data_IF_264243648099
#
_entry.id   IF_264243648099
#
_cell.length_a   1.000
_cell.length_b   1.000
_cell.length_c   1.000
_cell.angle_alpha   90.00
_cell.angle_beta   90.00
_cell.angle_gamma   90.00
#
_symmetry.space_group_name_H-M   'P 1'
#
loop_
_entity.id
_entity.type
_entity.pdbx_description
1 polymer ?
#
# COMPACT_ATOMS: atom_id res chain seq x y z
N UNK A 1 -5.70 23.49 70.03
CA UNK A 1 -5.01 23.21 68.49
C UNK A 1 -5.63 22.75 67.53
N UNK A 2 -6.86 22.82 67.08
CA UNK A 2 -7.12 21.25 65.96
C UNK A 2 -6.52 21.46 64.66
N UNK A 3 -5.44 20.92 64.25
CA UNK A 3 -5.28 21.23 63.06
C UNK A 3 -6.29 20.53 62.02
N UNK A 4 -7.07 21.22 61.57
CA UNK A 4 -7.68 21.06 60.26
C UNK A 4 -7.01 20.18 58.87
N UNK A 5 -6.98 18.59 58.70
CA UNK A 5 -6.38 18.46 57.24
C UNK A 5 -7.12 18.70 56.35
N UNK A 6 -6.51 19.92 55.58
CA UNK A 6 -6.91 20.56 54.29
C UNK A 6 -6.68 19.16 53.21
N UNK A 7 -7.98 18.42 52.58
CA UNK A 7 -8.02 17.41 52.06
C UNK A 7 -8.00 18.51 50.47
N UNK A 8 -6.26 18.04 49.93
CA UNK A 8 -6.29 18.15 48.63
C UNK A 8 -6.96 17.49 47.70
N UNK A 9 -8.17 17.96 47.10
CA UNK A 9 -8.63 17.26 46.22
C UNK A 9 -7.93 16.92 44.87
N UNK A 10 -7.07 15.63 44.96
CA UNK A 10 -6.86 15.24 43.51
C UNK A 10 -7.53 15.38 42.59
N UNK A 11 -7.17 16.43 41.36
CA UNK A 11 -8.01 16.78 40.02
C UNK A 11 -7.60 15.28 39.30
N UNK A 12 -7.73 14.57 39.90
CA UNK A 12 -7.50 12.82 38.34
C UNK A 12 -7.91 13.94 36.93
N UNK A 13 -6.81 15.04 36.46
CA UNK A 13 -6.95 14.61 35.17
C UNK A 13 -6.82 13.48 34.37
N UNK A 14 -8.19 13.30 34.21
CA UNK A 14 -8.61 12.54 32.88
C UNK A 14 -7.71 12.82 31.76
N UNK A 15 -6.51 12.46 31.47
CA UNK A 15 -5.58 12.47 30.03
C UNK A 15 -6.91 11.53 29.27
N UNK A 16 -7.91 12.32 28.44
CA UNK A 16 -8.29 11.71 27.67
C UNK A 16 -7.45 11.84 26.14
N UNK A 17 -6.81 10.52 26.60
CA UNK A 17 -6.00 9.86 25.20
C UNK A 17 -7.16 9.74 24.11
N UNK A 18 -7.38 11.08 23.29
CA UNK A 18 -7.98 10.80 22.14
C UNK A 18 -7.25 9.58 21.10
N UNK A 19 -8.13 8.59 20.61
CA UNK A 19 -7.80 7.74 19.97
C UNK A 19 -7.12 8.18 18.86
N UNK A 20 -5.46 7.82 18.68
CA UNK A 20 -4.81 8.31 17.39
C UNK A 20 -5.97 8.04 16.74
N UNK A 21 -6.14 9.00 15.48
CA UNK A 21 -7.29 9.47 14.67
C UNK A 21 -6.74 8.42 13.73
N UNK A 22 -7.82 7.96 12.90
CA UNK A 22 -7.70 6.87 12.65
C UNK A 22 -6.49 7.10 10.79
N UNK A 23 -5.67 6.09 11.42
CA UNK A 23 -4.53 6.36 10.39
C UNK A 23 -4.56 5.64 9.14
N UNK A 24 -4.59 6.51 8.06
CA UNK A 24 -4.98 6.62 6.59
C UNK A 24 -4.59 5.37 6.26
N UNK A 25 -5.40 4.15 6.24
CA UNK A 25 -5.12 3.40 5.51
C UNK A 25 -4.95 2.82 4.28
N UNK A 26 -3.82 3.13 3.86
CA UNK A 26 -3.84 3.02 2.34
C UNK A 26 -3.74 1.85 1.54
N UNK A 27 -4.77 1.40 1.24
CA UNK A 27 -4.79 -0.19 0.76
C UNK A 27 -5.39 -0.58 -0.43
N UNK A 28 -4.62 -1.37 -1.08
CA UNK A 28 -4.74 -1.73 -2.45
C UNK A 28 -5.36 -3.21 -2.49
N UNK A 29 -6.43 -3.45 -2.96
CA UNK A 29 -7.04 -4.98 -3.71
C UNK A 29 -6.51 -5.52 -5.14
N UNK A 30 -5.05 -6.19 -5.00
CA UNK A 30 -4.78 -6.39 -5.86
C UNK A 30 -5.60 -7.67 -7.02
N UNK A 31 -6.46 -8.19 -6.37
CA UNK A 31 -7.58 -9.10 -6.68
C UNK A 31 -9.09 -8.15 -7.64
N UNK A 32 -8.96 -6.61 -7.30
CA UNK A 32 -10.03 -5.89 -8.04
C UNK A 32 -8.80 -4.77 -9.36
N UNK A 33 -8.06 -4.66 -9.21
CA UNK A 33 -6.95 -3.73 -10.11
C UNK A 33 -6.85 -5.01 -11.31
N UNK A 34 -6.89 -4.36 -12.38
CA UNK A 34 -7.00 -5.49 -13.66
C UNK A 34 -5.52 -4.78 -14.34
N UNK A 35 -4.96 -5.79 -15.37
CA UNK A 35 -3.87 -5.27 -16.33
C UNK A 35 -4.35 -3.69 -17.15
N UNK A 36 -5.39 -3.65 -17.44
CA UNK A 36 -5.83 -2.29 -18.13
C UNK A 36 -5.79 -1.02 -17.10
N UNK A 37 -6.21 -1.71 -15.94
CA UNK A 37 -5.85 -0.25 -15.08
C UNK A 37 -4.34 -0.03 -14.61
N UNK A 38 -3.36 -0.99 -14.48
CA UNK A 38 -2.16 -0.59 -13.70
C UNK A 38 -1.63 -0.33 -15.18
N UNK A 39 -1.90 -0.34 -16.35
CA UNK A 39 -0.90 0.26 -17.46
C UNK A 39 -0.95 1.38 -17.82
N UNK A 40 -2.40 1.72 -17.97
CA UNK A 40 -2.97 2.92 -18.27
C UNK A 40 -3.42 4.00 -17.26
N UNK A 41 -2.38 3.79 -15.74
CA UNK A 41 -2.49 4.65 -14.73
C UNK A 41 -4.14 4.92 -13.87
N UNK A 42 -4.62 4.15 -14.38
CA UNK A 42 -6.35 4.18 -14.16
C UNK A 42 -6.87 3.34 -12.52
N UNK A 43 -5.45 2.68 -11.76
CA UNK A 43 -5.98 2.44 -11.02
C UNK A 43 -6.80 2.89 -9.62
N UNK A 44 -7.56 2.55 -9.31
CA UNK A 44 -8.88 3.03 -8.34
C UNK A 44 -8.01 3.71 -7.28
N UNK A 45 -7.81 5.06 -7.03
CA UNK A 45 -6.92 5.64 -5.84
C UNK A 45 -7.89 5.08 -4.50
N UNK A 46 -7.61 4.42 -3.34
CA UNK A 46 -8.08 4.61 -2.13
C UNK A 46 -8.13 5.87 -1.74
N UNK A 47 -9.52 6.27 -1.11
CA UNK A 47 -9.56 7.34 -0.46
C UNK A 47 -8.58 7.74 0.41
N UNK A 48 -7.89 8.83 -0.17
CA UNK A 48 -6.58 9.47 0.26
C UNK A 48 -7.39 10.80 1.01
N UNK A 49 -7.79 10.93 1.00
CA UNK A 49 -8.82 12.34 2.13
C UNK A 49 -8.05 12.46 3.44
N UNK A 50 -7.59 12.00 3.47
CA UNK A 50 -6.75 11.93 4.91
C UNK A 50 -5.14 12.11 4.64
N UNK A 51 -4.87 11.80 3.51
CA UNK A 51 -3.35 12.42 3.30
C UNK A 51 -3.14 13.21 1.89
N UNK A 52 -3.22 14.48 3.05
CA UNK A 52 -3.02 16.00 2.21
C UNK A 52 -1.53 16.08 2.06
N UNK A 53 -0.98 15.13 2.66
CA UNK A 53 0.56 15.41 1.86
C UNK A 53 0.99 15.40 0.40
N UNK A 54 -0.08 14.20 0.01
CA UNK A 54 -0.48 13.47 -1.31
C UNK A 54 -0.91 14.08 -2.00
N UNK A 55 -0.96 15.56 -2.36
CA UNK A 55 -1.54 16.30 -2.93
C UNK A 55 -2.54 16.10 -4.73
N UNK A 56 -1.29 15.21 -5.45
CA UNK A 56 -1.53 15.28 -7.29
C UNK A 56 -1.97 13.83 -7.23
N UNK A 57 -2.98 13.51 -8.23
CA UNK A 57 -3.27 12.22 -8.65
C UNK A 57 -2.58 11.25 -9.25
N UNK A 58 -1.39 12.37 -9.95
CA UNK A 58 -0.45 11.42 -10.48
C UNK A 58 0.89 11.10 -9.04
N UNK A 59 0.71 11.54 -8.09
CA UNK A 59 1.83 11.02 -7.14
C UNK A 59 0.35 9.48 -6.59
N UNK A 60 -0.63 9.97 -6.51
CA UNK A 60 -1.43 8.88 -5.79
C UNK A 60 -0.88 7.62 -6.93
N UNK A 61 -1.28 7.55 -8.14
CA UNK A 61 -1.09 6.81 -9.30
C UNK A 61 0.59 6.21 -9.18
N UNK A 62 1.45 6.56 -8.68
CA UNK A 62 2.57 6.41 -8.65
C UNK A 62 3.02 5.40 -7.21
N UNK A 63 2.35 6.12 -6.26
CA UNK A 63 2.13 5.10 -4.83
C UNK A 63 1.56 3.79 -5.14
N UNK A 64 0.51 3.72 -6.02
CA UNK A 64 -0.09 2.45 -6.36
C UNK A 64 0.23 1.54 -6.57
N UNK A 65 1.32 2.31 -7.98
CA UNK A 65 2.12 1.28 -8.69
C UNK A 65 3.64 0.63 -8.09
N UNK A 66 4.27 1.77 -6.96
CA UNK A 66 4.77 0.97 -5.89
C UNK A 66 4.42 0.20 -5.07
N UNK A 67 3.61 0.21 -4.49
CA UNK A 67 2.88 -0.94 -3.75
C UNK A 67 2.51 -2.21 -4.49
N UNK A 68 2.21 -2.08 -5.61
CA UNK A 68 1.83 -3.24 -6.70
C UNK A 68 3.66 -4.09 -7.25
N UNK A 69 4.29 -3.32 -7.51
CA UNK A 69 5.70 -3.40 -7.23
C UNK A 69 6.36 -3.84 -6.49
N UNK A 70 6.17 -3.70 -4.99
CA UNK A 70 6.58 -4.30 -3.79
C UNK A 70 6.17 -5.61 -3.49
N UNK A 71 4.55 -5.83 -3.99
CA UNK A 71 4.57 -7.03 -3.24
C UNK A 71 5.21 -7.69 -4.68
N UNK A 72 4.75 -7.82 -5.79
CA UNK A 72 5.69 -8.27 -6.91
C UNK A 72 6.97 -8.94 -6.57
N UNK A 73 7.50 -8.15 -5.97
CA UNK A 73 8.96 -8.09 -5.53
C UNK A 73 8.95 -9.38 -4.77
N UNK A 74 8.56 -8.98 -2.98
CA UNK A 74 8.20 -10.04 -2.24
C UNK A 74 7.58 -11.41 -2.65
N UNK A 75 6.87 -11.66 -3.31
CA UNK A 75 6.50 -12.78 -3.84
C UNK A 75 7.72 -13.17 -5.41
N UNK A 76 7.74 -12.85 -5.91
CA UNK A 76 9.20 -13.28 -6.48
C UNK A 76 10.43 -13.95 -5.81
N UNK A 77 10.62 -13.02 -4.77
CA UNK A 77 11.54 -13.72 -3.54
C UNK A 77 11.06 -14.78 -2.57
N UNK A 78 9.78 -14.61 -2.39
CA UNK A 78 9.36 -15.87 -1.71
C UNK A 78 9.28 -17.04 -2.26
N UNK A 79 8.76 -17.10 -3.76
CA UNK A 79 8.82 -18.40 -4.99
C UNK A 79 10.34 -18.60 -4.97
N UNK A 80 11.49 -17.61 -5.11
CA UNK A 80 12.87 -18.00 -5.23
C UNK A 80 13.99 -18.83 -3.99
N UNK A 81 12.82 -18.13 -2.63
CA UNK A 81 13.92 -18.26 -1.61
C UNK A 81 15.13 -17.76 -1.88
N UNK A 82 14.98 -16.40 -2.78
CA UNK A 82 16.16 -15.95 -2.56
C UNK A 82 16.31 -14.38 -1.95
N UNK A 83 16.91 -14.12 -0.67
CA UNK A 83 17.03 -13.23 0.16
C UNK A 83 17.64 -12.26 -0.23
N UNK A 84 18.24 -12.19 -1.25
CA UNK A 84 19.10 -11.13 -1.66
C UNK A 84 17.61 -9.68 -2.64
N UNK A 85 17.46 -8.59 -2.58
CA UNK A 85 16.95 -7.58 -3.61
C UNK A 85 17.71 -6.93 -4.17
N UNK A 86 18.22 -7.22 -5.09
CA UNK A 86 18.75 -6.28 -5.87
C UNK A 86 17.72 -5.25 -7.28
N UNK A 87 18.65 -3.95 -7.97
CA UNK A 87 17.64 -3.60 -8.37
C UNK A 87 17.36 -4.02 -9.90
N UNK A 88 18.38 -4.85 -10.17
CA UNK A 88 18.44 -5.47 -11.85
C UNK A 88 17.06 -6.55 -11.89
N UNK A 89 16.68 -7.39 -10.67
CA UNK A 89 15.85 -8.53 -10.60
C UNK A 89 14.31 -7.82 -10.48
N UNK A 90 14.59 -6.79 -9.64
CA UNK A 90 13.31 -5.95 -9.70
C UNK A 90 12.51 -5.31 -11.09
N UNK A 91 13.74 -4.72 -11.56
CA UNK A 91 13.08 -4.25 -13.19
C UNK A 91 12.79 -5.22 -13.69
N UNK A 92 13.79 -6.25 -13.66
CA UNK A 92 13.54 -7.26 -14.66
C UNK A 92 11.61 -7.39 -14.06
N UNK A 93 11.41 -8.04 -13.33
CA UNK A 93 10.42 -8.50 -12.71
C UNK A 93 9.40 -7.66 -13.35
N UNK A 94 9.56 -6.12 -13.16
CA UNK A 94 8.23 -4.45 -13.17
C UNK A 94 8.22 -4.86 -15.06
N UNK A 95 8.95 -5.39 -15.51
CA UNK A 95 9.50 -4.93 -17.03
C UNK A 95 7.83 -6.27 -17.61
N UNK A 96 8.32 -7.76 -16.99
CA UNK A 96 7.62 -8.41 -17.35
C UNK A 96 5.86 -8.12 -17.15
N UNK A 97 6.03 -7.80 -15.90
CA UNK A 97 4.16 -7.53 -15.60
C UNK A 97 3.77 -6.53 -16.46
N UNK A 98 4.61 -5.54 -16.63
CA UNK A 98 3.98 -4.72 -17.58
C UNK A 98 4.18 -5.02 -18.91
N UNK A 99 4.89 -5.20 -19.55
CA UNK A 99 4.89 -6.39 -21.24
C UNK A 99 3.36 -7.24 -20.57
N UNK A 100 3.19 -8.03 -20.06
CA UNK A 100 2.31 -9.03 -19.69
C UNK A 100 0.97 -8.24 -19.71
N UNK A 101 1.12 -7.45 -19.39
CA UNK A 101 -0.68 -6.84 -18.56
C UNK A 101 -0.81 -5.32 -20.60
N UNK A 102 0.44 -5.06 -20.72
CA UNK A 102 0.02 -4.34 -22.44
C UNK A 102 -0.32 -5.35 -23.37
N UNK A 103 -0.99 -5.95 -23.40
CA UNK A 103 -1.39 -7.05 -24.40
C UNK A 103 -2.89 -7.07 -23.99
N UNK A 104 -3.53 -6.41 -24.83
CA UNK A 104 -4.89 -6.44 -24.74
C UNK A 104 -5.50 -7.07 -24.59
N UNK A 105 -5.36 -8.52 -25.33
CA UNK A 105 -5.93 -9.62 -24.86
C UNK A 105 -6.07 -10.52 -22.62
N UNK A 106 -5.29 -9.40 -22.17
CA UNK A 106 -4.45 -9.14 -20.96
C UNK A 106 -5.33 -8.57 -19.97
N UNK A 107 -5.86 -7.46 -20.81
CA UNK A 107 -6.30 -6.30 -20.01
C UNK A 107 -7.61 -6.48 -19.13
N UNK A 108 -8.53 -7.46 -18.83
CA UNK A 108 -9.37 -7.86 -18.03
C UNK A 108 -8.14 -8.85 -16.94
N UNK A 109 -7.43 -9.07 -16.99
CA UNK A 109 -6.81 -10.18 -16.20
C UNK A 109 -6.40 -9.03 -14.78
N UNK A 110 -6.95 -9.80 -13.40
CA UNK A 110 -6.42 -8.91 -12.43
C UNK A 110 -4.88 -9.18 -12.31
N UNK A 111 -4.57 -7.97 -11.86
CA UNK A 111 -2.88 -7.67 -11.42
C UNK A 111 -2.77 -8.77 -10.44
N UNK A 112 -2.77 -9.51 -9.23
CA UNK A 112 -2.59 -10.18 -9.20
C UNK A 112 -2.78 -11.90 -9.66
N UNK A 113 -3.60 -12.26 -10.42
CA UNK A 113 -3.37 -13.44 -11.38
C UNK A 113 -2.28 -12.69 -12.37
N UNK A 114 -1.98 -11.61 -12.99
CA UNK A 114 -0.92 -11.59 -13.71
C UNK A 114 0.43 -11.62 -13.27
N UNK A 115 0.72 -11.11 -11.81
CA UNK A 115 2.06 -11.22 -11.31
C UNK A 115 2.37 -12.88 -11.14
N UNK A 116 1.05 -13.70 -10.47
CA UNK A 116 1.51 -15.24 -10.18
C UNK A 116 2.06 -15.35 -11.82
N UNK A 117 1.64 -15.61 -12.94
CA UNK A 117 1.97 -15.55 -14.28
C UNK A 117 3.05 -15.75 -14.40
N UNK A 118 3.43 -14.19 -14.25
CA UNK A 118 5.07 -13.82 -14.73
C UNK A 118 6.11 -14.75 -13.48
N UNK A 119 5.74 -14.32 -12.58
CA UNK A 119 6.44 -15.11 -11.64
C UNK A 119 6.42 -16.53 -11.84
N UNK A 120 5.52 -17.28 -11.91
CA UNK A 120 5.89 -18.66 -11.58
C UNK A 120 5.96 -19.08 -13.59
N UNK A 121 6.48 -19.12 -13.93
CA UNK A 121 7.51 -19.34 -14.97
C UNK A 121 9.16 -19.44 -15.00
#
# INVERSE_FOLDING_TARGET
>A
MRCKPIFAGLVLSSIVFAPASAQAQVSINLTKITCDQYVHDKIPTPDFASFSAVGSLQARATLSRWLIAAWLSGYSHAKSNNLIIDLESFEENVNKLTNYCYDEKNFKVPIMEAIVRVVGK
#
